data_IF_090026165759
#
_entry.id   IF_090026165759
#
_cell.length_a   1.000
_cell.length_b   1.000
_cell.length_c   1.000
_cell.angle_alpha   90.00
_cell.angle_beta   90.00
_cell.angle_gamma   90.00
#
_symmetry.space_group_name_H-M   'P 1'
#
loop_
_entity.id
_entity.type
_entity.pdbx_description
1 polymer ?
#
# COMPACT_ATOMS: atom_id res chain seq x y z
N UNK A 1 28.25 4.01 9.59
CA UNK A 1 28.67 2.93 8.77
C UNK A 1 26.73 2.31 8.23
N UNK A 2 26.39 2.83 6.90
CA UNK A 2 24.78 2.79 6.77
C UNK A 2 24.73 1.62 5.77
N UNK A 3 24.47 0.27 6.77
CA UNK A 3 24.01 -0.26 5.93
C UNK A 3 22.61 -0.29 5.65
N UNK A 4 22.30 -0.19 4.10
CA UNK A 4 21.09 -0.46 3.86
C UNK A 4 20.43 -1.35 3.97
N UNK A 5 19.73 -1.05 4.63
CA UNK A 5 18.48 -2.58 5.30
C UNK A 5 17.42 -2.66 4.37
N UNK A 6 18.07 -3.34 3.20
CA UNK A 6 16.54 -3.97 2.32
C UNK A 6 15.57 -4.30 3.37
N UNK A 7 14.22 -3.78 3.53
CA UNK A 7 13.25 -4.64 3.91
C UNK A 7 12.33 -4.91 3.29
N UNK A 8 11.82 -6.17 3.46
CA UNK A 8 11.09 -7.30 3.13
C UNK A 8 9.52 -6.55 3.57
N UNK A 9 8.86 -6.60 2.64
CA UNK A 9 7.10 -6.39 2.90
C UNK A 9 6.69 -7.24 2.48
N UNK A 10 5.90 -7.88 4.06
CA UNK A 10 5.46 -9.59 4.15
C UNK A 10 3.86 -8.88 3.82
N UNK A 11 3.30 -7.68 4.54
CA UNK A 11 1.50 -7.48 5.36
C UNK A 11 1.81 -5.97 4.70
N UNK A 12 0.58 -5.79 4.12
CA UNK A 12 0.11 -4.19 3.48
C UNK A 12 -1.34 -4.09 4.14
N UNK A 13 -1.38 -3.07 4.41
CA UNK A 13 -2.52 -2.25 5.41
C UNK A 13 -2.61 -0.54 4.24
N UNK A 14 -3.86 -0.15 3.61
CA UNK A 14 -4.22 1.14 3.32
C UNK A 14 -4.99 1.73 3.54
N UNK A 15 -4.81 3.44 4.28
CA UNK A 15 -6.26 3.85 4.74
C UNK A 15 -6.44 5.21 3.88
N UNK A 16 -7.47 6.19 3.80
CA UNK A 16 -7.12 7.61 3.31
C UNK A 16 -7.11 8.52 4.95
N UNK A 17 -6.16 9.36 4.74
CA UNK A 17 -6.45 10.44 5.80
C UNK A 17 -6.90 11.95 4.97
N UNK A 18 -7.66 11.84 5.11
CA UNK A 18 -9.09 13.13 4.79
C UNK A 18 -8.29 14.43 5.04
N UNK A 19 -7.42 14.67 6.38
CA UNK A 19 -6.52 16.13 6.53
C UNK A 19 -5.35 15.79 5.41
N UNK A 20 -5.02 15.42 4.95
CA UNK A 20 -3.51 14.98 4.25
C UNK A 20 -3.98 14.94 3.24
N UNK A 21 -5.08 14.51 2.21
CA UNK A 21 -5.57 14.45 1.64
C UNK A 21 -4.23 13.22 0.53
N UNK A 22 -4.15 12.17 1.76
CA UNK A 22 -3.15 11.16 0.83
C UNK A 22 -3.60 9.84 1.27
N UNK A 23 -3.28 8.56 0.75
CA UNK A 23 -3.52 7.18 1.42
C UNK A 23 -1.93 7.07 2.47
N UNK A 24 -2.25 6.36 3.40
CA UNK A 24 -1.07 5.44 4.13
C UNK A 24 -0.59 4.60 4.17
N UNK A 25 0.09 3.86 2.90
CA UNK A 25 0.41 2.50 2.82
C UNK A 25 1.51 2.08 4.40
N UNK A 26 0.72 1.26 5.11
CA UNK A 26 1.97 0.83 5.65
C UNK A 26 1.76 -0.72 5.91
N UNK A 27 3.16 -0.92 5.52
CA UNK A 27 3.63 -2.14 5.30
C UNK A 27 4.46 -2.95 6.57
N UNK A 28 4.30 -3.95 6.72
CA UNK A 28 4.84 -5.30 7.71
C UNK A 28 4.35 -4.92 9.37
N UNK A 29 2.92 -4.59 9.25
CA UNK A 29 2.32 -3.54 10.88
C UNK A 29 2.24 -4.34 11.72
N UNK A 30 2.51 -5.94 12.16
CA UNK A 30 2.20 -6.87 12.81
C UNK A 30 4.03 -6.76 13.82
N UNK A 31 4.78 -5.96 12.64
CA UNK A 31 6.43 -6.29 13.63
C UNK A 31 6.75 -4.69 13.44
N UNK A 32 6.67 -4.12 14.64
CA UNK A 32 7.05 -2.80 14.37
C UNK A 32 8.73 -2.11 14.30
N UNK A 33 9.02 -3.22 14.05
CA UNK A 33 11.11 -2.74 13.86
C UNK A 33 10.84 -2.56 12.23
N UNK A 34 10.09 -3.55 11.91
CA UNK A 34 9.81 -3.78 10.41
C UNK A 34 9.14 -3.21 9.64
N UNK A 35 8.09 -2.13 10.52
CA UNK A 35 6.89 -1.54 10.22
C UNK A 35 7.75 -0.15 9.54
N UNK A 36 6.86 0.26 8.28
CA UNK A 36 7.22 1.37 7.75
C UNK A 36 6.12 2.17 6.76
N UNK A 37 5.92 3.26 6.98
CA UNK A 37 4.50 3.95 6.70
C UNK A 37 5.01 4.93 5.51
N UNK A 38 4.29 4.41 4.41
CA UNK A 38 4.33 5.23 3.47
C UNK A 38 3.07 6.23 2.78
N UNK A 39 3.40 7.37 3.05
CA UNK A 39 2.41 8.54 2.52
C UNK A 39 2.45 8.43 0.75
N UNK A 40 0.77 8.26 0.00
CA UNK A 40 0.68 8.14 -1.48
C UNK A 40 0.34 9.41 -1.27
N UNK A 41 0.38 10.74 -2.40
CA UNK A 41 -0.36 11.40 -2.67
C UNK A 41 -1.38 11.09 -3.91
N UNK A 42 -2.35 12.23 -3.96
CA UNK A 42 -2.96 11.35 -5.21
C UNK A 42 -2.63 11.77 -6.44
N UNK A 43 -1.59 12.65 -6.21
CA UNK A 43 -0.79 12.79 -7.58
C UNK A 43 -0.08 11.84 -7.84
N UNK A 44 0.72 11.14 -6.90
CA UNK A 44 1.50 9.89 -7.25
C UNK A 44 0.48 8.91 -7.65
N UNK A 45 -0.42 8.86 -6.68
CA UNK A 45 -1.44 7.48 -6.94
C UNK A 45 -2.02 7.39 -8.86
N UNK A 46 -2.26 8.92 -9.15
CA UNK A 46 -2.99 8.70 -10.14
C UNK A 46 -1.69 8.78 -11.59
N UNK A 47 -0.66 8.51 -11.34
CA UNK A 47 0.71 8.06 -12.24
C UNK A 47 0.60 7.08 -12.16
N UNK A 48 0.11 5.73 -11.11
CA UNK A 48 0.45 4.82 -10.66
C UNK A 48 -1.02 3.44 -11.69
N UNK A 49 -2.20 4.66 -11.39
CA UNK A 49 -3.06 4.06 -12.13
C UNK A 49 -3.19 3.21 -13.48
N UNK A 50 -2.51 3.80 -14.56
CA UNK A 50 -2.42 3.15 -15.73
C UNK A 50 -1.40 1.90 -15.37
N UNK A 51 -0.38 1.77 -14.76
CA UNK A 51 0.38 0.52 -14.21
C UNK A 51 -0.56 -0.47 -13.60
N UNK A 52 -1.53 -0.10 -12.73
CA UNK A 52 -2.15 -0.86 -12.01
C UNK A 52 -3.49 -1.45 -12.92
N UNK A 53 -3.73 -0.91 -13.93
CA UNK A 53 -4.83 -1.49 -14.90
C UNK A 53 -4.39 -2.62 -15.58
N UNK A 54 -2.83 -2.94 -15.61
CA UNK A 54 -2.53 -4.28 -16.44
C UNK A 54 -2.01 -5.06 -15.56
N UNK A 55 -2.61 -4.96 -14.19
CA UNK A 55 -2.40 -6.09 -12.84
C UNK A 55 -4.44 -6.41 -12.84
N UNK A 56 -5.23 -5.80 -13.10
CA UNK A 56 -6.41 -6.08 -13.07
C UNK A 56 -7.83 -5.98 -14.20
N UNK A 57 -7.12 -5.98 -15.28
CA UNK A 57 -7.59 -6.15 -16.51
C UNK A 57 -7.96 -7.77 -16.98
N UNK A 58 -7.65 -8.60 -15.57
CA UNK A 58 -8.03 -9.93 -16.45
C UNK A 58 -9.21 -10.64 -15.96
N UNK A 59 -9.94 -9.48 -14.76
CA UNK A 59 -11.20 -10.09 -14.31
C UNK A 59 -12.63 -9.74 -15.58
N UNK A 60 -12.66 -10.72 -16.27
CA UNK A 60 -14.05 -11.10 -17.17
C UNK A 60 -14.98 -12.08 -16.31
N UNK A 61 -14.99 -12.01 -14.82
CA UNK A 61 -15.49 -13.04 -13.87
C UNK A 61 -16.01 -11.24 -12.96
N UNK A 62 -17.55 -11.55 -13.55
CA UNK A 62 -18.52 -11.18 -11.99
C UNK A 62 -17.72 -11.82 -10.89
N UNK A 63 -17.46 -11.37 -9.91
CA UNK A 63 -16.77 -11.85 -8.66
C UNK A 63 -17.58 -10.47 -7.68
N UNK A 64 -18.43 -10.62 -7.38
CA UNK A 64 -19.42 -9.57 -5.97
C UNK A 64 -19.11 -10.34 -4.90
N UNK A 65 -17.99 -10.41 -4.94
CA UNK A 65 -17.15 -10.66 -2.87
C UNK A 65 -17.71 -9.17 -2.74
N UNK A 66 -18.46 -8.84 -2.39
CA UNK A 66 -19.04 -7.95 -1.20
C UNK A 66 -17.59 -8.47 -0.24
N UNK A 67 -16.91 -7.52 0.06
CA UNK A 67 -15.65 -7.54 1.26
C UNK A 67 -16.84 -6.78 2.18
N UNK A 68 -17.28 -7.63 3.19
CA UNK A 68 -17.93 -7.71 4.51
C UNK A 68 -17.05 -6.48 5.02
N UNK A 69 -16.73 -5.17 4.88
CA UNK A 69 -16.42 -4.48 6.03
C UNK A 69 -16.81 -4.59 7.29
N UNK A 70 -16.71 -5.96 8.07
CA UNK A 70 -16.54 -5.99 9.41
C UNK A 70 -16.45 -5.39 10.05
N UNK A 71 -17.35 -4.47 10.80
CA UNK A 71 -16.73 -3.44 11.36
C UNK A 71 -16.06 -4.39 12.53
N UNK A 72 -14.68 -4.19 12.42
CA UNK A 72 -13.78 -4.74 13.67
C UNK A 72 -13.89 -4.09 14.87
N UNK A 73 -14.73 -4.70 15.61
CA UNK A 73 -14.92 -4.41 16.56
C UNK A 73 -14.12 -4.40 17.48
N UNK A 74 -13.67 -2.36 18.20
CA UNK A 74 -12.34 -2.17 18.72
C UNK A 74 -12.03 -3.16 20.16
N UNK A 75 -11.06 -4.13 19.92
CA UNK A 75 -10.35 -5.06 20.88
C UNK A 75 -10.05 -3.51 21.43
N UNK A 76 -9.98 -3.29 22.98
CA UNK A 76 -9.46 -2.04 23.56
C UNK A 76 -8.04 -2.82 23.41
N UNK A 77 -6.92 -2.12 22.24
CA UNK A 77 -5.89 -2.11 22.34
C UNK A 77 -5.35 -1.13 22.44
N UNK A 78 -4.34 -1.32 23.38
CA UNK A 78 -3.58 -0.55 24.68
C UNK A 78 -3.45 0.91 23.72
N UNK A 79 -4.11 2.28 23.51
CA UNK A 79 -3.68 3.18 22.70
C UNK A 79 -2.39 3.90 23.00
N UNK A 80 -1.68 3.43 24.36
CA UNK A 80 -1.19 4.60 24.83
C UNK A 80 0.29 3.73 24.36
N UNK A 81 0.69 2.87 23.93
CA UNK A 81 1.76 1.73 23.02
C UNK A 81 1.49 2.25 21.75
N UNK A 82 0.35 2.14 21.53
CA UNK A 82 0.44 2.81 19.41
C UNK A 82 0.76 3.83 19.44
N UNK A 83 0.49 5.21 20.10
CA UNK A 83 1.40 6.43 20.22
C UNK A 83 2.20 6.50 20.06
N UNK A 84 2.98 5.62 21.13
CA UNK A 84 4.81 5.62 21.79
C UNK A 84 5.61 5.32 20.08
N UNK A 85 4.78 4.30 19.61
CA UNK A 85 5.28 3.86 18.57
C UNK A 85 5.07 4.05 17.35
N UNK A 86 4.72 4.94 16.53
CA UNK A 86 4.22 5.21 15.63
C UNK A 86 5.61 6.36 14.82
N UNK A 87 6.19 5.90 13.66
CA UNK A 87 6.90 6.70 13.18
C UNK A 87 6.22 7.26 11.98
N UNK A 88 7.06 8.27 12.09
CA UNK A 88 6.19 9.07 11.13
C UNK A 88 6.51 8.65 9.48
N UNK A 89 5.58 8.32 9.06
CA UNK A 89 5.19 8.16 7.61
C UNK A 89 5.70 8.92 6.84
N UNK A 90 6.91 8.72 5.97
CA UNK A 90 7.41 9.16 4.70
C UNK A 90 6.63 8.85 3.63
N UNK A 91 7.61 10.01 2.72
CA UNK A 91 6.74 9.98 1.32
C UNK A 91 7.03 9.02 0.49
N UNK A 92 5.92 8.42 -0.19
CA UNK A 92 6.42 7.24 -1.63
C UNK A 92 6.82 8.20 -2.81
N UNK A 93 8.43 8.28 -2.89
CA UNK A 93 8.31 8.80 -4.21
C UNK A 93 8.55 8.53 -5.42
N UNK A 94 8.96 6.80 -5.26
CA UNK A 94 8.74 6.07 -6.76
C UNK A 94 8.28 4.52 -6.43
N UNK A 95 8.29 3.77 -7.37
CA UNK A 95 7.69 2.57 -7.19
C UNK A 95 8.28 1.93 -8.61
N UNK A 96 9.34 0.59 -8.57
CA UNK A 96 9.38 0.06 -9.44
C UNK A 96 8.92 -1.28 -9.72
N UNK A 97 8.80 -1.82 -10.82
CA UNK A 97 7.87 -3.07 -11.32
C UNK A 97 9.26 -4.05 -12.21
N UNK A 98 9.37 -5.17 -11.61
CA UNK A 98 10.35 -6.14 -11.87
C UNK A 98 9.86 -7.45 -12.25
N UNK A 99 9.97 -8.32 -13.34
CA UNK A 99 9.29 -9.36 -13.88
C UNK A 99 10.44 -10.59 -12.97
N UNK A 100 10.01 -11.31 -11.68
CA UNK A 100 10.90 -12.01 -11.23
C UNK A 100 10.62 -13.83 -11.98
N UNK A 101 10.99 -15.20 -11.54
CA UNK A 101 10.92 -16.28 -11.84
C UNK A 101 9.36 -16.49 -10.74
N UNK A 102 9.98 -16.41 -9.25
CA UNK A 102 8.26 -16.61 -8.48
C UNK A 102 6.99 -15.18 -8.75
N UNK A 103 7.13 -14.12 -9.50
CA UNK A 103 5.98 -13.21 -9.70
C UNK A 103 6.47 -11.83 -9.79
N UNK A 104 5.86 -11.05 -9.18
CA UNK A 104 6.58 -9.08 -9.72
C UNK A 104 7.14 -8.73 -8.49
N UNK A 105 8.33 -8.17 -8.93
CA UNK A 105 9.09 -7.71 -7.49
C UNK A 105 8.86 -6.50 -7.79
N UNK A 106 8.31 -5.85 -7.07
CA UNK A 106 7.55 -4.09 -6.27
C UNK A 106 8.51 -3.75 -5.14
N UNK A 107 9.51 -2.69 -5.76
CA UNK A 107 10.15 -2.10 -4.55
C UNK A 107 9.85 -0.33 -4.61
N UNK A 108 9.23 -0.07 -2.89
CA UNK A 108 9.12 0.87 -3.20
C UNK A 108 10.50 1.78 -2.54
N UNK A 109 10.34 3.09 -2.77
CA UNK A 109 11.63 4.32 -2.44
C UNK A 109 10.73 5.47 -1.85
N UNK A 110 12.24 5.91 -0.91
CA UNK A 110 12.09 7.13 -0.29
C UNK A 110 13.87 7.21 -0.21
N UNK A 111 14.18 7.80 -1.32
CA UNK A 111 15.71 8.21 -1.70
C UNK A 111 16.24 9.49 -0.51
N UNK A 112 15.33 10.14 -0.24
CA UNK A 112 15.81 10.95 0.97
C UNK A 112 15.84 10.76 2.15
N UNK A 113 15.28 9.82 2.51
CA UNK A 113 15.22 8.69 3.96
C UNK A 113 15.86 7.60 3.80
N UNK A 114 16.50 7.41 2.41
CA UNK A 114 17.29 6.18 2.24
C UNK A 114 16.67 4.96 2.38
N UNK A 115 15.01 4.71 2.42
CA UNK A 115 14.47 3.60 2.71
C UNK A 115 14.06 2.70 1.55
N UNK A 116 14.06 1.67 1.27
CA UNK A 116 14.09 0.92 0.10
C UNK A 116 13.44 -0.80 0.82
N UNK A 117 12.25 -0.74 0.34
CA UNK A 117 11.65 -1.75 0.55
C UNK A 117 10.78 -2.63 -0.30
N UNK A 118 11.28 -4.12 -0.66
CA UNK A 118 10.54 -4.77 -1.69
C UNK A 118 9.85 -6.02 -1.27
N UNK A 119 9.39 -6.52 -2.20
CA UNK A 119 8.36 -7.66 -2.05
C UNK A 119 8.38 -8.19 -3.41
N UNK A 120 8.00 -9.89 -3.44
CA UNK A 120 7.84 -10.31 -4.52
C UNK A 120 6.55 -10.81 -4.42
N UNK A 121 5.61 -10.54 -4.86
CA UNK A 121 4.10 -11.23 -5.63
C UNK A 121 3.41 -11.59 -6.23
N UNK A 122 2.61 -12.72 -6.12
CA UNK A 122 2.51 -13.69 -7.10
C UNK A 122 1.29 -12.79 -7.82
N UNK A 123 0.24 -13.11 -8.98
CA UNK A 123 -0.49 -12.40 -9.42
C UNK A 123 -1.63 -12.12 -8.65
N UNK A 124 -2.03 -13.41 -7.83
CA UNK A 124 -3.42 -12.96 -6.70
C UNK A 124 -2.95 -11.86 -5.68
N UNK A 125 -1.47 -11.96 -5.34
CA UNK A 125 -1.29 -11.12 -4.37
C UNK A 125 -1.29 -9.87 -4.54
N UNK A 126 -0.34 -9.81 -5.85
CA UNK A 126 -0.30 -8.55 -6.56
C UNK A 126 -1.92 -7.54 -6.76
N UNK A 127 -2.85 -8.58 -7.45
CA UNK A 127 -4.14 -7.92 -7.94
C UNK A 127 -4.54 -7.60 -6.49
N UNK A 128 -4.26 -8.57 -5.08
CA UNK A 128 -5.26 -7.58 -4.18
C UNK A 128 -4.49 -6.49 -3.33
N UNK A 129 -3.01 -6.66 -3.60
CA UNK A 129 -2.09 -5.35 -3.19
C UNK A 129 -2.88 -4.13 -3.94
N UNK A 130 -3.20 -4.02 -5.14
CA UNK A 130 -3.56 -3.22 -6.15
C UNK A 130 -4.86 -2.42 -5.80
N UNK A 131 -5.82 -3.73 -6.01
CA UNK A 131 -7.36 -3.41 -5.41
C UNK A 131 -7.10 -3.14 -4.22
N UNK A 132 -6.55 -2.86 -2.65
CA UNK A 132 -6.29 -2.56 -1.52
C UNK A 132 -5.74 -1.39 -1.85
N UNK A 133 -4.86 -0.40 -2.70
CA UNK A 133 -4.54 0.86 -2.76
C UNK A 133 -5.61 1.41 -3.09
N UNK A 134 -6.19 1.02 -4.48
CA UNK A 134 -7.11 1.81 -5.61
C UNK A 134 -8.95 2.23 -4.36
N UNK A 135 -8.91 0.78 -3.80
CA UNK A 135 -9.83 0.98 -3.23
C UNK A 135 -9.81 2.03 -1.82
N UNK A 136 -8.74 2.02 -1.18
CA UNK A 136 -8.56 3.01 -0.12
C UNK A 136 -8.89 4.39 -0.79
N UNK A 137 -8.52 4.81 -1.80
CA UNK A 137 -8.64 6.28 -2.77
C UNK A 137 -10.34 6.12 -2.66
N UNK A 138 -10.37 8.15 -2.10
CA UNK A 138 -11.62 8.76 -1.99
C UNK A 138 -11.79 9.15 -3.51
N UNK A 139 -12.79 7.77 -4.19
CA UNK A 139 -12.49 7.45 -5.86
C UNK A 139 -13.58 9.22 -6.65
N UNK A 140 -14.26 9.35 -5.73
CA UNK A 140 -15.56 10.73 -6.54
C UNK A 140 -14.79 11.55 -6.37
N UNK A 141 -13.98 12.39 -5.24
CA UNK A 141 -13.47 13.19 -5.14
C UNK A 141 -12.13 13.35 -5.82
N UNK A 142 -11.57 12.12 -6.03
CA UNK A 142 -10.36 12.01 -6.96
C UNK A 142 -10.60 11.97 -8.19
N UNK A 143 -11.77 11.99 -8.52
CA UNK A 143 -11.85 12.10 -10.39
C UNK A 143 -11.49 10.10 -10.68
N UNK A 144 -11.58 9.05 -10.15
CA UNK A 144 -11.43 7.62 -10.65
C UNK A 144 -12.25 6.76 -10.56
N UNK A 145 -13.87 7.58 -10.04
CA UNK A 145 -14.74 6.68 -9.94
C UNK A 145 -14.84 5.86 -10.98
N UNK A 146 -14.98 5.87 -12.20
CA UNK A 146 -14.50 5.13 -13.80
C UNK A 146 -13.93 4.25 -13.69
N UNK A 147 -13.12 4.04 -12.80
CA UNK A 147 -11.61 2.87 -13.36
C UNK A 147 -12.06 1.80 -12.73
N UNK A 148 -13.42 1.14 -12.24
CA UNK A 148 -13.93 -0.36 -11.48
C UNK A 148 -14.97 -0.40 -11.72
#
# INVERSE_FOLDING_TARGET
MNTNSLIVAKTFTCKYDAKEDRLLLTLNYEIQAERIDFWITRSFLLKLIPIFFDFTQHDNGIVNELIEQTPQKDKPTDSSLYLLTQKTPILLESVDFSKEAQGTKIVFKNSEEAIFCETVLDERMMKSVVKLILNSAPKYEWGIYSIF
#
